data_IF_470714562268
#
_entry.id   IF_470714562268
#
_cell.length_a   1.000
_cell.length_b   1.000
_cell.length_c   1.000
_cell.angle_alpha   90.00
_cell.angle_beta   90.00
_cell.angle_gamma   90.00
#
_symmetry.space_group_name_H-M   'P 1'
#
loop_
_entity.id
_entity.type
_entity.pdbx_description
1 polymer ?
#
# COMPACT_ATOMS: atom_id res chain seq x y z
N UNK A 1 1.49 -32.53 -11.69
CA UNK A 1 1.45 -32.07 -10.29
C UNK A 1 0.58 -30.93 -9.72
N UNK A 2 -0.04 -31.65 -8.89
CA UNK A 2 -1.36 -30.49 -8.22
C UNK A 2 -1.03 -29.18 -7.33
N UNK A 3 -0.33 -27.86 -7.51
CA UNK A 3 -0.48 -26.96 -6.78
C UNK A 3 -1.53 -26.59 -5.80
N UNK A 4 -0.90 -27.13 -4.82
CA UNK A 4 -2.03 -26.99 -3.70
C UNK A 4 -1.90 -25.38 -3.24
N UNK A 5 -2.70 -24.49 -3.57
CA UNK A 5 -3.36 -23.36 -3.35
C UNK A 5 -2.70 -23.18 -1.61
N UNK A 6 -2.05 -22.19 -1.49
CA UNK A 6 -2.53 -21.92 0.13
C UNK A 6 -3.40 -20.67 0.24
N UNK A 7 -4.12 -20.88 1.06
CA UNK A 7 -5.05 -19.96 1.42
C UNK A 7 -4.47 -18.75 2.13
N UNK A 8 -5.11 -17.74 2.00
CA UNK A 8 -4.83 -16.46 2.65
C UNK A 8 -4.81 -16.84 4.29
N UNK A 9 -5.57 -17.38 4.50
CA UNK A 9 -5.55 -18.41 6.04
C UNK A 9 -4.51 -18.57 6.43
N UNK A 10 -4.08 -19.37 5.99
CA UNK A 10 -3.02 -20.24 6.26
C UNK A 10 -1.43 -19.63 6.30
N UNK A 11 -1.53 -18.54 4.89
CA UNK A 11 -0.20 -17.65 5.34
C UNK A 11 -0.40 -16.71 6.34
N UNK A 12 -1.20 -16.14 7.19
CA UNK A 12 -1.62 -15.85 8.50
C UNK A 12 -0.96 -16.15 9.07
N UNK A 13 -1.49 -17.72 9.30
CA UNK A 13 -0.77 -18.42 10.43
C UNK A 13 0.71 -18.53 10.48
N UNK A 14 0.96 -18.72 9.31
CA UNK A 14 2.66 -18.67 8.96
C UNK A 14 3.19 -17.81 9.35
N UNK A 15 2.79 -16.44 9.17
CA UNK A 15 3.78 -15.11 9.43
C UNK A 15 3.30 -15.03 11.12
N UNK A 16 2.28 -15.20 11.92
CA UNK A 16 1.78 -15.68 13.50
C UNK A 16 2.90 -15.96 13.78
N UNK A 17 3.35 -17.70 13.45
CA UNK A 17 3.91 -18.71 14.08
C UNK A 17 5.97 -18.15 13.85
N UNK A 18 5.93 -17.74 12.32
CA UNK A 18 6.82 -17.05 12.05
C UNK A 18 7.28 -15.72 12.93
N UNK A 19 6.51 -14.73 13.68
CA UNK A 19 6.81 -13.75 13.87
C UNK A 19 7.16 -14.43 15.49
N UNK A 20 5.87 -14.90 16.26
CA UNK A 20 6.64 -15.50 17.57
C UNK A 20 7.76 -16.57 17.96
N UNK A 21 8.05 -17.35 17.11
CA UNK A 21 9.10 -17.94 17.35
C UNK A 21 10.78 -17.03 16.53
N UNK A 22 10.40 -16.08 16.18
CA UNK A 22 11.46 -14.93 16.38
C UNK A 22 11.31 -14.19 17.12
N UNK A 23 10.31 -13.68 17.91
CA UNK A 23 10.57 -12.46 19.28
C UNK A 23 11.01 -13.60 19.68
N UNK A 24 10.76 -14.76 19.97
CA UNK A 24 11.11 -15.73 21.07
C UNK A 24 12.66 -15.55 21.59
N UNK A 25 12.94 -16.06 19.79
CA UNK A 25 14.54 -16.37 19.56
C UNK A 25 15.37 -14.74 20.06
N UNK A 26 14.75 -13.90 20.19
CA UNK A 26 15.33 -12.31 20.22
C UNK A 26 15.48 -12.01 21.35
N UNK A 27 14.20 -12.70 22.19
CA UNK A 27 14.59 -12.21 23.52
C UNK A 27 14.96 -13.18 24.58
N UNK A 28 15.43 -14.22 24.02
CA UNK A 28 16.82 -15.35 24.70
C UNK A 28 17.46 -14.58 24.14
N UNK A 29 17.92 -14.40 23.33
CA UNK A 29 18.88 -14.17 22.49
C UNK A 29 19.41 -12.90 23.21
N UNK A 30 18.49 -11.76 23.83
CA UNK A 30 18.89 -10.74 24.60
C UNK A 30 18.74 -11.12 26.42
N UNK A 31 18.53 -11.88 26.78
CA UNK A 31 18.39 -12.82 28.12
C UNK A 31 17.47 -12.07 28.98
N UNK A 32 16.83 -11.55 28.40
CA UNK A 32 15.31 -10.20 29.30
C UNK A 32 14.28 -10.96 29.14
N UNK A 33 13.46 -10.91 30.40
CA UNK A 33 12.34 -11.30 30.37
C UNK A 33 11.29 -10.54 30.05
N UNK A 34 9.49 -10.82 29.57
CA UNK A 34 8.71 -10.17 28.89
C UNK A 34 8.26 -8.92 29.91
N UNK A 35 8.92 -9.21 31.08
CA UNK A 35 8.33 -7.80 32.20
C UNK A 35 9.62 -6.61 31.85
N UNK A 36 10.42 -7.04 31.05
CA UNK A 36 11.91 -6.03 31.16
C UNK A 36 11.55 -5.73 29.38
N UNK A 37 11.02 -6.16 28.62
CA UNK A 37 10.70 -6.14 27.62
C UNK A 37 9.19 -5.25 27.30
N UNK A 38 8.37 -5.27 28.37
CA UNK A 38 7.34 -4.35 28.00
C UNK A 38 7.59 -3.37 29.19
N UNK A 39 8.19 -2.88 29.59
CA UNK A 39 9.06 -1.93 30.37
C UNK A 39 9.39 -0.88 29.12
N UNK A 40 10.50 -1.45 28.60
CA UNK A 40 11.31 -0.77 27.18
C UNK A 40 10.98 -0.63 26.33
N UNK A 41 9.59 -1.61 25.87
CA UNK A 41 9.06 -0.98 24.56
C UNK A 41 7.94 -0.16 24.58
N UNK A 42 7.19 -0.17 25.71
CA UNK A 42 6.19 0.51 26.29
C UNK A 42 4.51 -0.43 25.65
N UNK A 43 4.70 -1.56 25.58
CA UNK A 43 3.75 -2.66 25.44
C UNK A 43 3.69 -3.13 26.42
N UNK A 44 1.88 -2.81 26.87
CA UNK A 44 1.31 -4.05 28.23
C UNK A 44 1.82 -5.26 27.83
N UNK A 45 2.46 -5.73 29.36
CA UNK A 45 2.32 -7.37 29.58
C UNK A 45 1.49 -8.35 29.14
N UNK A 46 0.28 -7.73 28.96
CA UNK A 46 -1.10 -8.82 28.63
C UNK A 46 -0.83 -8.90 26.92
N UNK A 47 -0.44 -7.87 25.78
CA UNK A 47 -0.25 -8.01 24.67
C UNK A 47 0.81 -8.52 24.48
N UNK A 48 1.78 -8.48 25.30
CA UNK A 48 3.22 -9.32 24.72
C UNK A 48 3.10 -10.97 25.10
N UNK A 49 1.87 -11.37 26.03
CA UNK A 49 1.75 -12.72 26.37
C UNK A 49 0.84 -13.03 25.29
N UNK A 50 0.17 -12.00 24.78
CA UNK A 50 -0.94 -12.87 23.60
C UNK A 50 -0.23 -13.18 22.35
N UNK A 51 1.29 -12.53 22.20
CA UNK A 51 2.26 -12.76 20.80
C UNK A 51 3.26 -14.00 21.29
N UNK A 52 3.40 -14.54 22.42
CA UNK A 52 3.74 -15.89 22.85
C UNK A 52 3.04 -16.95 23.23
N UNK A 53 1.72 -16.86 22.65
CA UNK A 53 0.97 -17.70 22.99
C UNK A 53 1.09 -18.85 22.10
N UNK A 54 0.61 -20.40 21.92
CA UNK A 54 0.64 -21.29 21.24
C UNK A 54 -0.11 -20.69 19.96
N UNK A 55 -1.03 -20.43 19.63
CA UNK A 55 -2.10 -19.45 18.67
C UNK A 55 -1.82 -18.25 19.24
N UNK A 56 -0.57 -17.26 18.20
CA UNK A 56 0.12 -16.16 18.32
C UNK A 56 -0.54 -14.83 17.86
N UNK A 57 -1.07 -13.84 18.30
CA UNK A 57 -1.53 -13.10 17.58
C UNK A 57 -0.27 -12.08 16.78
N UNK A 58 -0.45 -11.27 15.80
CA UNK A 58 0.54 -10.22 15.14
C UNK A 58 0.34 -9.16 15.43
N UNK A 59 1.93 -8.60 15.51
CA UNK A 59 1.73 -7.51 15.89
C UNK A 59 0.93 -6.05 15.03
N UNK A 60 0.81 -5.36 15.44
CA UNK A 60 0.13 -3.91 14.69
C UNK A 60 1.54 -3.41 14.04
N UNK A 61 1.82 -2.58 13.74
CA UNK A 61 3.08 -1.96 12.72
C UNK A 61 3.71 -0.94 14.27
N UNK A 62 3.07 -0.42 14.78
CA UNK A 62 3.59 0.67 16.19
C UNK A 62 4.20 -0.39 16.88
N UNK A 63 3.16 -1.52 17.74
CA UNK A 63 4.47 -2.55 18.07
C UNK A 63 5.35 -3.59 17.87
N UNK A 64 5.50 -3.38 16.39
CA UNK A 64 6.39 -4.38 15.65
C UNK A 64 7.48 -3.47 15.66
N UNK A 65 7.50 -1.80 15.71
CA UNK A 65 8.52 -0.98 15.83
C UNK A 65 8.94 -0.45 17.27
N UNK A 66 8.24 -0.49 18.00
CA UNK A 66 8.44 -0.23 19.19
C UNK A 66 9.10 -2.01 20.01
N UNK A 67 8.81 -2.70 19.56
CA UNK A 67 9.53 -4.16 19.89
C UNK A 67 11.04 -4.56 18.98
N UNK A 68 10.92 -3.63 17.82
CA UNK A 68 12.66 -3.68 17.44
C UNK A 68 13.23 -2.92 17.80
N UNK A 69 12.73 -1.84 18.10
CA UNK A 69 13.64 -0.36 19.16
C UNK A 69 13.86 -1.00 20.70
N UNK A 70 13.31 -1.88 21.42
CA UNK A 70 13.37 -2.27 22.47
C UNK A 70 14.32 -3.84 22.85
N UNK A 71 14.64 -4.42 21.27
CA UNK A 71 15.34 -5.65 21.33
C UNK A 71 16.74 -4.95 20.31
N UNK A 72 16.78 -3.68 19.60
CA UNK A 72 17.81 -3.22 19.61
C UNK A 72 18.19 -4.10 18.00
N UNK A 73 16.99 -4.23 17.25
CA UNK A 73 17.04 -5.40 16.05
C UNK A 73 15.91 -4.66 14.47
N UNK A 74 16.46 -4.52 13.90
CA UNK A 74 15.34 -4.32 12.55
C UNK A 74 13.98 -4.71 12.61
N UNK A 75 13.41 -3.98 12.45
CA UNK A 75 11.67 -4.79 12.16
C UNK A 75 11.66 -5.98 11.25
N UNK A 76 12.42 -6.04 10.47
CA UNK A 76 12.53 -7.58 9.42
C UNK A 76 12.70 -8.71 10.15
N UNK A 77 13.57 -8.47 11.43
CA UNK A 77 14.43 -9.45 12.02
C UNK A 77 13.16 -10.30 12.62
N UNK A 78 11.85 -9.98 12.76
CA UNK A 78 10.90 -11.00 13.22
C UNK A 78 9.96 -11.87 12.25
N UNK A 79 10.36 -11.37 10.67
CA UNK A 79 10.26 -11.75 10.11
C UNK A 79 11.15 -12.92 9.08
N UNK A 80 10.69 -13.57 9.15
CA UNK A 80 11.52 -14.91 7.83
C UNK A 80 12.58 -13.87 6.58
N UNK A 81 13.37 -13.58 6.71
CA UNK A 81 14.37 -12.66 5.47
C UNK A 81 14.76 -13.95 5.25
N UNK A 82 15.26 -14.05 3.69
CA UNK A 82 16.33 -15.14 3.12
C UNK A 82 17.53 -13.94 3.03
N UNK A 83 18.52 -13.52 3.31
CA UNK A 83 19.66 -13.19 2.89
C UNK A 83 20.20 -14.35 1.81
N UNK A 84 20.32 -13.41 0.73
CA UNK A 84 20.34 -14.09 -0.58
C UNK A 84 21.84 -15.12 -0.55
N UNK A 85 22.43 -15.19 0.15
CA UNK A 85 23.84 -16.26 0.74
C UNK A 85 23.55 -17.49 1.52
N UNK A 86 22.90 -17.55 2.23
CA UNK A 86 22.92 -18.71 2.80
C UNK A 86 21.57 -19.51 2.87
N UNK A 87 21.08 -20.35 1.93
CA UNK A 87 20.30 -21.96 2.58
C UNK A 87 19.75 -22.15 0.58
N UNK A 88 20.52 -22.22 -0.49
CA UNK A 88 19.57 -23.47 -1.15
C UNK A 88 20.01 -24.63 -0.37
N UNK A 89 18.54 -25.30 0.45
CA UNK A 89 17.87 -26.16 0.19
C UNK A 89 16.99 -26.52 1.72
N UNK A 90 16.19 -26.48 1.04
CA UNK A 90 14.69 -26.90 1.82
C UNK A 90 13.80 -25.99 2.38
N UNK A 91 12.22 -26.34 2.01
CA UNK A 91 11.33 -25.61 1.89
C UNK A 91 11.05 -24.08 1.68
N UNK A 92 10.85 -23.57 0.27
CA UNK A 92 11.29 -22.26 0.18
C UNK A 92 10.33 -21.47 -0.21
N UNK A 93 9.11 -21.07 0.14
CA UNK A 93 8.48 -19.98 -0.62
C UNK A 93 8.50 -18.86 0.62
N UNK A 94 9.50 -18.27 1.16
CA UNK A 94 9.82 -17.09 2.10
C UNK A 94 9.74 -16.37 1.19
N UNK A 95 8.47 -15.57 1.93
CA UNK A 95 8.20 -13.87 1.88
C UNK A 95 9.38 -12.96 1.37
N UNK A 96 9.93 -12.67 1.03
CA UNK A 96 11.09 -11.56 0.58
C UNK A 96 10.59 -10.23 0.68
N UNK A 97 10.69 -9.52 1.98
CA UNK A 97 10.01 -8.46 2.24
C UNK A 97 11.41 -7.65 2.71
N UNK A 98 11.58 -6.09 1.82
CA UNK A 98 12.42 -5.97 1.95
C UNK A 98 11.90 -4.60 2.29
N UNK A 99 12.31 -3.87 4.02
CA UNK A 99 11.56 -3.03 4.43
C UNK A 99 12.69 -1.52 3.79
N UNK A 100 12.09 -0.87 3.45
CA UNK A 100 13.47 0.41 2.69
C UNK A 100 12.77 1.63 2.59
N UNK A 101 13.24 2.98 3.23
CA UNK A 101 13.12 4.61 3.85
C UNK A 101 12.61 4.49 1.89
N UNK A 102 11.53 5.63 1.71
CA UNK A 102 11.96 6.35 0.55
C UNK A 102 12.53 7.20 0.36
N UNK A 103 13.65 6.82 -0.36
CA UNK A 103 14.87 7.23 -1.23
C UNK A 103 14.82 7.39 -2.98
N UNK A 104 15.40 8.05 -3.24
CA UNK A 104 15.60 8.42 -4.70
C UNK A 104 15.81 7.43 -5.79
N UNK A 105 16.98 6.06 -4.79
CA UNK A 105 17.48 5.09 -5.65
C UNK A 105 16.29 4.06 -5.30
N UNK A 106 15.57 3.91 -4.38
CA UNK A 106 14.42 2.38 -4.65
C UNK A 106 12.98 3.52 -5.42
N UNK A 107 13.08 4.57 -5.53
CA UNK A 107 12.12 5.38 -6.31
C UNK A 107 12.20 5.16 -7.97
N UNK A 108 13.94 5.19 -8.26
CA UNK A 108 14.70 4.73 -9.37
C UNK A 108 14.36 3.53 -9.48
N UNK A 109 14.37 2.13 -8.78
CA UNK A 109 14.33 0.59 -8.69
C UNK A 109 12.89 0.32 -9.34
N UNK A 110 11.84 1.20 -8.42
CA UNK A 110 10.21 0.76 -9.03
C UNK A 110 10.06 1.38 -10.28
N UNK A 111 10.47 2.83 -10.61
CA UNK A 111 10.13 3.15 -11.77
C UNK A 111 10.88 2.07 -12.64
N UNK A 112 11.88 1.37 -12.52
CA UNK A 112 12.24 0.62 -13.95
C UNK A 112 11.76 -0.67 -13.64
N UNK A 113 11.45 -1.27 -12.37
CA UNK A 113 10.80 -2.67 -12.74
C UNK A 113 9.47 -2.01 -13.39
N UNK A 114 8.50 -1.24 -13.01
CA UNK A 114 7.16 -0.85 -14.11
C UNK A 114 7.63 -0.10 -15.08
N UNK A 115 8.70 0.30 -15.49
CA UNK A 115 9.09 0.36 -16.83
C UNK A 115 9.84 -0.67 -17.74
N UNK A 116 9.96 -1.81 -17.21
CA UNK A 116 9.94 -3.43 -17.70
C UNK A 116 8.85 -3.70 -17.64
N UNK A 117 8.06 -3.24 -17.32
CA UNK A 117 6.62 -4.43 -17.19
C UNK A 117 5.87 -4.47 -18.55
N UNK A 118 6.02 -3.94 -19.63
CA UNK A 118 5.49 -3.97 -20.70
C UNK A 118 4.96 -5.43 -21.23
N UNK A 119 3.73 -5.38 -20.73
CA UNK A 119 2.14 -6.21 -21.09
C UNK A 119 1.78 -7.29 -20.04
N UNK A 120 2.25 -6.58 -18.61
CA UNK A 120 1.63 -6.84 -17.12
C UNK A 120 0.64 -5.69 -17.20
N UNK A 121 -0.14 -6.75 -16.14
CA UNK A 121 -1.31 -5.36 -15.59
C UNK A 121 -1.21 -4.85 -14.45
N UNK A 122 -1.03 -3.61 -14.07
CA UNK A 122 -0.82 -2.85 -13.27
C UNK A 122 -2.21 -2.84 -12.54
N UNK A 123 -2.30 -2.76 -10.71
CA UNK A 123 -2.78 -2.19 -9.88
C UNK A 123 -1.92 -1.25 -9.45
N UNK A 124 -2.97 -0.01 -9.16
CA UNK A 124 -2.38 1.13 -8.41
C UNK A 124 -3.54 1.48 -7.75
N UNK A 125 -2.88 1.73 -5.60
CA UNK A 125 -4.31 2.46 -4.79
C UNK A 125 -3.52 3.13 -4.45
N UNK A 126 -3.61 4.30 -4.73
CA UNK A 126 -2.97 5.81 -4.38
C UNK A 126 -3.28 5.39 -2.44
N UNK A 127 -2.55 6.42 -1.80
CA UNK A 127 -2.72 6.89 -0.20
C UNK A 127 -3.87 7.93 -0.50
N UNK A 128 -3.82 9.07 -1.55
CA UNK A 128 -4.06 10.18 -1.79
C UNK A 128 -4.93 10.33 -2.96
N UNK A 129 -4.95 11.13 -3.70
CA UNK A 129 -4.91 10.81 -5.38
C UNK A 129 -3.92 10.46 -6.08
N UNK A 130 -3.77 9.91 -7.00
CA UNK A 130 -3.03 9.37 -7.86
C UNK A 130 -1.93 10.42 -8.09
N UNK A 131 -0.35 10.45 -7.34
CA UNK A 131 0.64 11.42 -7.72
C UNK A 131 0.92 11.74 -9.26
N UNK A 132 0.63 11.18 -10.12
CA UNK A 132 0.79 10.85 -11.74
C UNK A 132 -0.40 11.98 -12.58
N UNK A 133 -1.31 11.97 -11.49
CA UNK A 133 -2.86 12.67 -12.11
C UNK A 133 -2.70 14.07 -11.23
N UNK A 134 -1.98 14.03 -10.15
CA UNK A 134 -2.01 15.66 -9.65
C UNK A 134 -1.91 16.48 -10.52
N UNK A 135 -2.78 18.23 -10.10
CA UNK A 135 -1.91 19.02 -11.01
C UNK A 135 -0.86 19.74 -9.91
N UNK A 136 0.00 20.76 -10.49
CA UNK A 136 0.89 21.23 -9.42
C UNK A 136 0.57 21.89 -8.14
N UNK A 137 -0.77 22.34 -8.27
CA UNK A 137 -1.02 22.98 -7.33
C UNK A 137 -1.49 22.16 -6.13
N UNK A 138 -2.25 20.47 -5.89
CA UNK A 138 -2.31 19.78 -5.30
C UNK A 138 -1.21 19.38 -5.04
N UNK A 139 -0.28 19.16 -5.68
CA UNK A 139 0.97 18.69 -5.38
C UNK A 139 1.36 19.31 -4.60
N UNK A 140 1.94 20.57 -4.77
CA UNK A 140 2.16 22.07 -3.82
C UNK A 140 1.61 22.18 -2.41
N UNK A 141 0.29 21.13 -2.20
CA UNK A 141 -0.53 21.93 -1.32
C UNK A 141 -0.62 20.81 -0.01
N UNK A 142 -0.44 19.76 -0.67
CA UNK A 142 0.08 18.31 -0.17
C UNK A 142 1.61 18.25 0.71
N UNK A 143 2.37 18.65 0.20
CA UNK A 143 3.98 18.70 0.19
C UNK A 143 4.01 19.62 0.86
N UNK A 144 3.41 21.07 1.01
CA UNK A 144 3.37 21.85 2.06
C UNK A 144 3.11 21.23 4.04
N UNK A 145 1.92 20.51 3.70
CA UNK A 145 1.79 19.38 4.77
C UNK A 145 2.86 18.26 4.91
N UNK A 146 3.96 18.55 4.32
CA UNK A 146 5.02 17.18 4.32
C UNK A 146 6.53 17.77 3.50
N UNK A 147 7.01 18.84 4.11
CA UNK A 147 7.92 19.45 2.93
C UNK A 147 9.30 18.47 2.68
N UNK A 148 9.31 17.53 1.70
CA UNK A 148 10.82 16.78 1.32
C UNK A 148 10.83 17.18 0.15
N UNK A 149 12.48 17.24 0.14
CA UNK A 149 12.85 17.12 -1.24
C UNK A 149 12.25 17.70 -2.80
N UNK A 150 13.53 17.90 -3.54
CA UNK A 150 13.36 18.43 -5.59
C UNK A 150 12.31 17.67 -6.30
N UNK A 151 11.06 17.87 -5.80
CA UNK A 151 9.65 17.04 -6.35
C UNK A 151 9.65 17.61 -7.79
N UNK A 152 10.31 18.26 -8.71
CA UNK A 152 9.93 18.47 -9.83
C UNK A 152 10.38 17.11 -10.55
N UNK A 153 11.44 16.70 -10.28
CA UNK A 153 12.05 15.41 -10.69
C UNK A 153 11.09 13.80 -10.53
N UNK A 154 11.07 14.04 -9.14
CA UNK A 154 10.17 13.39 -8.56
C UNK A 154 8.66 13.29 -9.80
N UNK A 155 7.67 13.81 -9.69
CA UNK A 155 6.91 14.17 -10.57
C UNK A 155 6.99 13.74 -12.16
N UNK A 156 7.75 14.37 -12.63
CA UNK A 156 7.58 13.48 -13.97
C UNK A 156 8.21 12.44 -14.29
N UNK A 157 8.90 11.75 -12.97
CA UNK A 157 9.39 10.32 -13.02
C UNK A 157 7.99 9.80 -13.17
N UNK A 158 7.34 9.90 -12.42
CA UNK A 158 5.72 9.49 -11.82
C UNK A 158 4.85 9.27 -12.69
N UNK A 159 4.78 10.78 -13.70
CA UNK A 159 4.11 11.04 -14.69
C UNK A 159 4.26 10.06 -15.33
N UNK A 160 5.54 9.41 -15.50
CA UNK A 160 5.69 8.63 -17.10
C UNK A 160 5.05 6.81 -16.33
N UNK A 161 4.66 6.94 -15.13
CA UNK A 161 4.27 5.21 -14.84
C UNK A 161 2.71 5.31 -15.23
N UNK A 162 2.00 6.14 -16.09
CA UNK A 162 1.18 6.33 -16.67
C UNK A 162 1.02 6.73 -18.00
N UNK A 163 2.16 5.46 -18.83
CA UNK A 163 2.35 5.64 -19.80
C UNK A 163 1.18 5.05 -21.16
N UNK A 164 0.99 5.24 -21.73
CA UNK A 164 -0.13 4.29 -22.84
C UNK A 164 0.85 3.01 -23.17
N UNK A 165 1.51 2.80 -23.61
CA UNK A 165 2.47 1.55 -23.26
C UNK A 165 2.04 0.26 -22.34
N UNK A 166 1.45 0.87 -21.00
CA UNK A 166 1.39 0.31 -19.76
C UNK A 166 -0.06 0.20 -19.79
N UNK A 167 -0.30 -1.40 -19.34
CA UNK A 167 -1.93 -1.53 -19.10
C UNK A 167 -2.35 -1.39 -17.49
N UNK A 168 -3.54 -0.25 -16.94
CA UNK A 168 -3.62 -0.96 -15.56
C UNK A 168 -4.86 -0.48 -15.09
N UNK A 169 -5.30 -0.53 -13.85
CA UNK A 169 -6.16 0.16 -13.41
C UNK A 169 -6.07 1.19 -11.90
N UNK A 170 -6.52 2.48 -11.39
CA UNK A 170 -5.91 3.07 -10.74
C UNK A 170 -7.92 3.04 -9.95
N UNK A 171 -7.47 2.47 -8.25
CA UNK A 171 -8.15 2.10 -7.57
C UNK A 171 -8.34 3.66 -6.75
N UNK A 172 -9.35 4.25 -7.02
CA UNK A 172 -9.31 5.82 -5.71
C UNK A 172 -10.61 5.73 -4.84
N UNK A 173 -9.78 5.78 -3.45
CA UNK A 173 -11.07 5.71 -2.42
C UNK A 173 -12.20 6.54 -3.03
N UNK A 174 -13.66 6.47 -2.66
CA UNK A 174 -14.69 7.15 -2.52
C UNK A 174 -14.45 8.27 -1.74
N UNK A 175 -13.59 8.38 -0.40
CA UNK A 175 -13.80 8.95 0.92
C UNK A 175 -12.38 9.76 0.28
N UNK A 176 -11.70 9.67 -0.48
CA UNK A 176 -10.86 10.53 -1.62
C UNK A 176 -10.92 11.45 -2.05
N UNK A 177 -11.85 11.73 -2.58
CA UNK A 177 -12.70 12.42 -4.06
C UNK A 177 -13.60 12.78 -2.85
N UNK A 178 -14.31 12.93 -2.11
CA UNK A 178 -14.93 13.22 -1.57
C UNK A 178 -14.40 14.75 -0.75
N UNK A 179 -13.51 13.92 -0.05
CA UNK A 179 -12.92 14.67 0.98
C UNK A 179 -12.24 16.02 0.02
N UNK A 180 -11.86 15.92 -1.35
CA UNK A 180 -11.43 16.82 -2.55
C UNK A 180 -12.48 17.58 -2.92
N UNK A 181 -13.62 16.85 -3.09
CA UNK A 181 -14.75 18.11 -3.31
C UNK A 181 -15.32 18.94 -2.44
N UNK A 182 -15.84 18.19 -1.08
CA UNK A 182 -16.43 19.49 0.15
C UNK A 182 -14.98 19.58 0.91
N UNK A 183 -13.32 19.72 0.19
CA UNK A 183 -12.74 20.48 1.17
C UNK A 183 -12.18 20.10 2.61
N UNK A 184 -12.31 18.95 2.85
CA UNK A 184 -12.14 17.94 4.54
C UNK A 184 -11.06 17.41 3.87
N UNK A 185 -10.89 16.63 5.03
CA UNK A 185 -9.12 15.76 5.88
C UNK A 185 -8.12 16.57 5.93
N UNK A 186 -7.77 16.29 4.64
CA UNK A 186 -6.10 16.67 4.26
C UNK A 186 -6.30 17.70 2.98
N UNK A 187 -7.40 18.17 2.72
CA UNK A 187 -7.69 18.86 1.69
C UNK A 187 -8.54 20.08 2.51
N UNK A 188 -8.81 19.88 3.55
CA UNK A 188 -9.08 21.41 4.57
C UNK A 188 -8.30 22.31 4.23
N UNK A 189 -8.87 23.75 3.43
CA UNK A 189 -7.83 25.01 3.31
C UNK A 189 -8.06 25.12 1.90
N UNK A 190 -8.03 24.05 1.31
CA UNK A 190 -7.99 24.25 -0.16
C UNK A 190 -8.98 25.17 -0.82
N UNK A 191 -8.66 26.11 -1.93
CA UNK A 191 -9.55 26.49 -2.76
C UNK A 191 -10.64 25.69 -3.79
N UNK A 192 -11.80 25.95 -3.58
CA UNK A 192 -12.80 25.64 -4.27
C UNK A 192 -12.33 25.49 -5.73
N UNK A 193 -11.40 26.54 -6.36
CA UNK A 193 -11.13 26.49 -7.72
C UNK A 193 -10.17 25.34 -8.04
N UNK A 194 -8.92 25.19 -6.85
CA UNK A 194 -7.92 24.05 -7.16
C UNK A 194 -8.35 22.90 -7.16
N UNK A 195 -9.75 22.38 -5.96
CA UNK A 195 -10.51 21.12 -6.44
C UNK A 195 -10.99 20.77 -7.90
N UNK A 196 -11.75 21.75 -8.14
CA UNK A 196 -12.76 21.98 -9.45
C UNK A 196 -11.71 21.85 -10.37
N UNK A 197 -10.47 21.99 -10.67
CA UNK A 197 -9.32 22.09 -11.62
C UNK A 197 -8.59 20.58 -11.72
N UNK A 198 -8.55 20.28 -9.93
CA UNK A 198 -7.87 18.47 -9.98
C UNK A 198 -9.00 17.70 -10.84
N UNK A 199 -10.63 17.89 -10.36
CA UNK A 199 -11.34 16.80 -10.42
C UNK A 199 -12.06 16.75 -12.41
N UNK A 200 -11.34 18.06 -12.71
CA UNK A 200 -11.53 18.21 -14.38
C UNK A 200 -10.18 17.65 -14.90
N UNK A 201 -9.24 18.03 -14.33
CA UNK A 201 -8.14 16.99 -14.76
C UNK A 201 -7.81 15.30 -15.09
N UNK A 202 -8.85 14.76 -13.78
CA UNK A 202 -8.68 13.38 -13.72
C UNK A 202 -9.91 12.82 -14.49
N UNK A 203 -10.97 13.96 -15.02
CA UNK A 203 -12.00 13.73 -15.88
C UNK A 203 -11.26 13.39 -17.38
N UNK A 204 -10.38 14.42 -17.50
CA UNK A 204 -9.74 14.49 -18.94
C UNK A 204 -8.69 13.60 -19.01
N UNK A 205 -7.98 12.82 -17.98
CA UNK A 205 -6.77 11.68 -17.99
C UNK A 205 -7.49 10.51 -18.11
N UNK A 206 -9.09 10.49 -17.82
CA UNK A 206 -9.79 8.95 -18.08
C UNK A 206 -9.84 9.39 -19.62
N UNK A 207 -10.54 9.96 -20.15
CA UNK A 207 -10.97 10.01 -21.51
C UNK A 207 -9.22 10.03 -22.47
N UNK A 208 -8.24 10.66 -22.48
CA UNK A 208 -6.89 10.37 -22.51
C UNK A 208 -6.21 9.37 -22.36
N UNK A 209 -6.15 8.41 -21.13
CA UNK A 209 -5.57 7.04 -21.04
C UNK A 209 -6.26 5.83 -21.41
N UNK A 210 -7.68 6.05 -21.79
CA UNK A 210 -8.46 5.29 -21.98
C UNK A 210 -7.54 4.75 -23.55
N UNK A 211 -7.87 3.21 -23.64
CA UNK A 211 -8.43 1.70 -22.63
C UNK A 211 -7.05 1.52 -21.63
N UNK A 212 -5.84 2.04 -21.97
CA UNK A 212 -4.63 1.15 -21.37
C UNK A 212 -4.68 2.05 -19.57
N UNK A 213 -5.25 2.72 -19.37
CA UNK A 213 -5.47 2.80 -18.22
C UNK A 213 -6.82 3.22 -17.60
N UNK A 214 -7.80 2.47 -16.56
CA UNK A 214 -8.57 2.54 -16.07
C UNK A 214 -8.87 3.64 -14.24
N UNK A 215 -9.70 4.50 -14.53
CA UNK A 215 -9.83 4.42 -13.30
C UNK A 215 -10.98 4.32 -12.12
N UNK A 216 -11.19 3.89 -11.00
CA UNK A 216 -12.21 3.43 -10.40
C UNK A 216 -12.22 3.87 -8.99
N UNK A 217 -13.35 3.68 -8.78
CA UNK A 217 -14.07 4.01 -7.41
C UNK A 217 -14.21 3.04 -6.35
N UNK A 218 -13.52 3.25 -5.21
CA UNK A 218 -14.25 2.33 -4.31
C UNK A 218 -14.18 2.71 -2.94
N UNK A 219 -15.04 2.22 -2.04
CA UNK A 219 -15.56 2.44 -0.83
C UNK A 219 -14.53 1.94 -0.06
N UNK A 220 -13.86 2.24 0.84
CA UNK A 220 -12.60 1.84 2.31
C UNK A 220 -14.39 1.23 3.64
N UNK A 221 -15.34 1.37 3.30
CA UNK A 221 -16.30 0.74 4.29
C UNK A 221 -16.54 -0.26 3.65
N UNK A 222 -16.70 -0.67 2.04
CA UNK A 222 -16.63 -2.13 1.87
C UNK A 222 -15.57 -3.20 1.62
N UNK A 223 -14.20 -2.19 1.31
CA UNK A 223 -12.86 -2.57 1.04
C UNK A 223 -11.62 -2.35 2.22
N UNK A 224 -11.26 -2.81 2.89
CA UNK A 224 -10.06 -2.54 3.18
C UNK A 224 -8.88 -2.85 2.48
N UNK A 225 -8.18 -2.01 1.60
CA UNK A 225 -6.92 -1.94 0.84
C UNK A 225 -6.27 -1.01 1.28
N UNK A 226 -4.76 -1.33 1.62
CA UNK A 226 -3.59 -0.45 1.71
C UNK A 226 -2.97 0.35 0.52
N UNK A 227 -2.82 1.44 0.84
CA UNK A 227 -1.57 1.80 -0.49
C UNK A 227 -0.91 0.80 -1.50
N UNK A 228 -0.84 0.80 -2.46
CA UNK A 228 0.09 -0.15 -3.36
C UNK A 228 0.23 -0.13 -4.58
N UNK A 229 1.56 -0.59 -5.09
CA UNK A 229 1.82 -1.17 -6.45
C UNK A 229 2.04 -2.78 -6.91
N UNK A 230 0.99 -3.29 -7.52
CA UNK A 230 1.08 -4.85 -7.99
C UNK A 230 1.74 -4.57 -9.25
N UNK A 231 2.25 -5.13 -9.96
CA UNK A 231 2.75 -5.56 -11.10
C UNK A 231 2.68 -7.26 -11.70
N UNK A 232 1.58 -7.36 -12.12
CA UNK A 232 1.46 -8.87 -12.78
C UNK A 232 1.57 -9.66 -11.49
N UNK A 233 2.05 -10.82 -11.13
CA UNK A 233 2.53 -11.73 -10.32
C UNK A 233 3.72 -11.89 -9.70
N UNK A 234 4.88 -10.56 -9.88
CA UNK A 234 6.45 -10.19 -9.93
C UNK A 234 6.61 -9.59 -8.56
N UNK A 235 5.57 -8.38 -8.95
CA UNK A 235 5.94 -7.41 -7.87
C UNK A 235 4.85 -6.60 -6.73
N UNK A 236 5.21 -6.51 -5.69
CA UNK A 236 4.63 -5.74 -5.10
C UNK A 236 4.82 -4.38 -3.75
N UNK A 237 4.92 -3.29 -4.46
CA UNK A 237 4.92 -2.24 -3.26
C UNK A 237 4.14 -2.34 -2.72
N UNK A 238 3.91 -1.87 -1.08
CA UNK A 238 3.03 -1.47 -0.38
C UNK A 238 3.89 -0.28 0.33
N UNK A 239 3.12 0.78 0.01
CA UNK A 239 2.77 2.29 0.86
C UNK A 239 3.17 2.09 2.42
N UNK A 240 3.57 2.89 3.21
CA UNK A 240 3.85 1.83 4.76
C UNK A 240 4.32 3.97 5.45
N UNK A 241 3.38 4.65 5.69
CA UNK A 241 4.27 5.83 5.99
C UNK A 241 5.40 6.37 5.06
N UNK A 242 6.34 6.39 5.68
CA UNK A 242 7.93 6.65 4.93
C UNK A 242 8.69 5.73 4.41
N UNK A 243 8.14 4.57 4.48
CA UNK A 243 8.53 3.36 4.34
C UNK A 243 7.75 2.45 2.78
N UNK A 244 8.68 2.22 1.69
CA UNK A 244 8.07 1.35 0.46
C UNK A 244 8.22 -0.41 1.22
N UNK A 245 7.26 -1.02 1.19
CA UNK A 245 7.38 -2.51 1.68
C UNK A 245 7.50 -3.13 0.29
N UNK A 246 8.63 -3.29 0.09
CA UNK A 246 8.48 -4.30 -1.54
C UNK A 246 8.50 -6.15 -0.76
N UNK A 247 7.35 -6.57 -1.44
CA UNK A 247 7.03 -7.63 -1.36
C UNK A 247 7.27 -8.62 -3.16
N UNK A 248 7.89 -9.87 -2.91
CA UNK A 248 8.67 -10.16 -4.05
C UNK A 248 8.00 -11.99 -3.80
N UNK A 249 7.37 -12.20 -2.94
CA UNK A 249 6.50 -13.73 -2.50
C UNK A 249 5.04 -14.02 -3.37
N UNK A 250 5.26 -14.75 -4.19
CA UNK A 250 4.37 -15.36 -4.88
C UNK A 250 2.69 -15.32 -4.42
N UNK A 251 2.93 -16.21 -3.23
CA UNK A 251 1.86 -16.32 -2.65
C UNK A 251 1.03 -15.18 -2.42
N UNK A 252 1.89 -14.16 -1.61
CA UNK A 252 1.69 -13.00 -1.05
C UNK A 252 1.07 -12.06 -2.28
N UNK A 253 1.23 -11.75 -3.08
CA UNK A 253 1.24 -11.27 -4.18
C UNK A 253 -0.06 -11.90 -5.22
N UNK A 254 -0.48 -13.13 -5.29
CA UNK A 254 -1.50 -13.91 -5.52
C UNK A 254 -2.59 -13.32 -4.32
N UNK A 255 -2.54 -13.80 -3.56
CA UNK A 255 -3.46 -13.06 -2.37
C UNK A 255 -4.08 -11.44 -2.61
N UNK A 256 -3.32 -10.73 -2.96
CA UNK A 256 -3.29 -9.43 -2.99
C UNK A 256 -3.95 -9.22 -4.25
N UNK A 257 -3.47 -9.77 -5.22
CA UNK A 257 -4.25 -9.71 -6.83
C UNK A 257 -5.32 -10.04 -6.77
N UNK A 258 -5.80 -11.07 -6.00
CA UNK A 258 -6.84 -11.92 -5.83
C UNK A 258 -8.08 -10.40 -5.12
N UNK A 259 -7.75 -10.15 -4.30
CA UNK A 259 -8.61 -8.73 -3.37
C UNK A 259 -8.88 -7.51 -4.65
N UNK A 260 -7.16 -7.25 -5.39
CA UNK A 260 -7.32 -6.14 -5.98
C UNK A 260 -8.66 -6.74 -7.44
N UNK A 261 -8.51 -7.64 -8.00
CA UNK A 261 -9.27 -8.53 -8.78
C UNK A 261 -10.87 -7.64 -8.17
N UNK A 262 -11.31 -8.53 -7.34
CA UNK A 262 -12.34 -8.24 -6.48
C UNK A 262 -13.03 -7.14 -6.41
N UNK A 263 -12.28 -5.82 -5.92
CA UNK A 263 -12.48 -4.62 -6.08
C UNK A 263 -12.69 -4.16 -7.46
N UNK A 264 -11.52 -4.36 -8.19
CA UNK A 264 -11.45 -3.86 -9.80
C UNK A 264 -12.99 -3.76 -10.57
N UNK A 265 -13.32 -5.86 -10.08
CA UNK A 265 -14.54 -5.97 -10.70
C UNK A 265 -16.03 -5.34 -9.97
N UNK A 266 -16.13 -4.34 -8.75
CA UNK A 266 -16.85 -4.18 -7.86
C UNK A 266 -17.31 -2.52 -7.51
N UNK A 267 -15.76 -2.27 -8.12
CA UNK A 267 -15.42 -0.63 -8.02
C UNK A 267 -16.38 -0.02 -9.16
N UNK A 268 -17.02 1.07 -8.71
CA UNK A 268 -17.38 1.81 -9.64
C UNK A 268 -16.35 2.81 -10.77
N UNK A 269 -17.53 3.04 -12.33
CA UNK A 269 -16.19 3.53 -13.22
C UNK A 269 -16.23 4.98 -12.84
N UNK A 270 -15.23 5.44 -12.90
CA UNK A 270 -14.65 6.94 -12.51
C UNK A 270 -16.04 8.14 -12.92
N UNK A 271 -16.46 8.06 -14.03
CA UNK A 271 -16.94 8.93 -14.94
C UNK A 271 -18.35 8.92 -14.05
N UNK A 272 -18.91 7.47 -14.10
CA UNK A 272 -20.16 7.03 -13.85
C UNK A 272 -20.65 7.82 -12.18
N UNK A 273 -19.06 7.65 -11.22
CA UNK A 273 -19.11 8.13 -10.26
C UNK A 273 -19.36 9.99 -10.02
N UNK A 274 -18.33 10.44 -10.77
CA UNK A 274 -18.43 11.88 -11.13
C UNK A 274 -19.85 12.17 -11.42
N UNK A 275 -20.76 11.64 -12.67
CA UNK A 275 -22.00 12.09 -12.64
C UNK A 275 -23.06 11.34 -11.76
N UNK A 276 -22.83 11.09 -9.81
CA UNK A 276 -23.60 10.38 -9.81
C UNK A 276 -23.58 11.80 -8.43
N UNK A 277 -22.32 12.18 -8.29
CA UNK A 277 -21.80 13.11 -7.20
C UNK A 277 -21.67 14.23 -7.39
N UNK A 278 -21.09 15.37 -8.74
CA UNK A 278 -20.89 16.31 -9.14
C UNK A 278 -22.25 17.08 -9.58
N UNK A 279 -23.05 16.38 -10.46
CA UNK A 279 -24.31 16.79 -10.90
C UNK A 279 -24.77 17.68 -9.70
N UNK A 280 -25.80 18.87 -9.87
CA UNK A 280 -26.22 18.79 -8.58
C UNK A 280 -27.72 18.58 -8.87
N UNK A 281 -28.22 17.52 -7.62
CA UNK A 281 -29.14 16.91 -7.61
C UNK A 281 -30.79 17.61 -7.98
N UNK A 282 -30.65 18.32 -8.87
CA UNK A 282 -32.17 18.85 -9.61
C UNK A 282 -32.95 17.76 -9.83
N UNK A 283 -34.08 17.99 -8.72
CA UNK A 283 -35.38 17.60 -8.67
C UNK A 283 -35.86 16.55 -9.17
N UNK A 284 -35.16 14.78 -8.75
CA UNK A 284 -36.17 13.95 -8.57
C UNK A 284 -37.30 14.07 -6.94
N UNK A 285 -37.93 14.97 -7.30
CA UNK A 285 -39.06 15.28 -6.32
C UNK A 285 -40.50 16.00 -7.26
N UNK A 286 -40.67 15.22 -7.95
CA UNK A 286 -42.07 15.70 -9.02
C UNK A 286 -42.22 14.36 -10.09
N UNK A 287 -42.92 13.57 -9.73
CA UNK A 287 -43.73 12.81 -10.48
C UNK A 287 -44.62 11.38 -9.94
#
# INVERSE_FOLDING_TARGET
MKNSEISGTQLIEQLRFAFHARLRSQILKKNISLSQLARSSGISRSVLSGYMRDDPALPNTANLMRLAQALDCEPGAFFPMTSASEQRNSVSDIVNISLAMVDDNQLKETLSKIAAATGEFIYYVPNTLPDALKTDEIFSFEDHANPKSDNRTYIEKIRLMISPTLNGVILISEETLLDLIHLRGIYAGLSKKVSDQQMNSLVDACHEQFPSWQIKVFSHRDFRVSPCFLIGNSFLVQEFFKYNIQIESVPTILGVQASLNTIHRLATDFLHWVEQNTLPQTDIQKV
#
